data_IF_482865804950
#
_entry.id   IF_482865804950
#
_cell.length_a   1.000
_cell.length_b   1.000
_cell.length_c   1.000
_cell.angle_alpha   90.00
_cell.angle_beta   90.00
_cell.angle_gamma   90.00
#
_symmetry.space_group_name_H-M   'P 1'
#
loop_
_entity.id
_entity.type
_entity.pdbx_description
1 polymer ?
#
# COMPACT_ATOMS: atom_id res chain seq x y z
N UNK A 1 -1.34 -41.13 -9.77
CA UNK A 1 -0.69 -40.33 -9.13
C UNK A 1 -1.37 -38.79 -8.51
N UNK A 2 -1.48 -39.03 -7.03
CA UNK A 2 -2.48 -38.03 -6.38
C UNK A 2 -2.54 -36.90 -6.90
N UNK A 3 -3.34 -35.77 -6.73
CA UNK A 3 -2.98 -34.09 -6.57
C UNK A 3 -2.32 -33.55 -5.98
N UNK A 4 -2.45 -34.05 -4.43
CA UNK A 4 -1.34 -33.55 -3.45
C UNK A 4 -0.13 -33.99 -3.86
N UNK A 5 0.53 -35.29 -4.66
CA UNK A 5 1.45 -35.65 -4.77
C UNK A 5 2.23 -34.40 -5.84
N UNK A 6 1.28 -33.56 -6.54
CA UNK A 6 1.85 -32.86 -7.88
C UNK A 6 1.90 -31.54 -7.11
N UNK A 7 1.15 -30.89 -6.32
CA UNK A 7 1.19 -30.06 -5.06
C UNK A 7 2.55 -29.96 -4.46
N UNK A 8 3.00 -31.27 -3.98
CA UNK A 8 4.04 -31.48 -3.16
C UNK A 8 5.19 -31.12 -3.90
N UNK A 9 4.92 -32.41 -5.24
CA UNK A 9 6.61 -32.02 -6.11
C UNK A 9 6.73 -30.09 -6.61
N UNK A 10 5.86 -29.89 -6.88
CA UNK A 10 5.62 -28.15 -7.54
C UNK A 10 6.18 -26.83 -6.14
N UNK A 11 5.78 -27.26 -4.87
CA UNK A 11 5.95 -26.44 -4.04
C UNK A 11 7.63 -26.69 -3.55
N UNK A 12 8.36 -28.17 -3.82
CA UNK A 12 9.21 -28.11 -3.59
C UNK A 12 10.10 -27.76 -4.72
N UNK A 13 9.48 -27.97 -5.99
CA UNK A 13 10.90 -27.22 -6.98
C UNK A 13 10.62 -25.69 -6.64
N UNK A 14 9.42 -25.09 -6.63
CA UNK A 14 9.69 -23.61 -6.02
C UNK A 14 10.69 -23.46 -5.16
N UNK A 15 10.79 -24.23 -4.30
CA UNK A 15 11.52 -24.22 -3.13
C UNK A 15 12.88 -24.26 -3.45
N UNK A 16 13.07 -25.08 -4.27
CA UNK A 16 14.76 -25.65 -4.76
C UNK A 16 15.18 -24.53 -5.52
N UNK A 17 14.17 -23.93 -6.89
CA UNK A 17 14.41 -22.82 -7.69
C UNK A 17 14.64 -21.67 -6.50
N UNK A 18 14.13 -20.87 -5.43
CA UNK A 18 14.66 -20.17 -4.79
C UNK A 18 15.58 -20.58 -3.78
N UNK A 19 15.76 -21.28 -3.25
CA UNK A 19 17.03 -21.47 -2.75
C UNK A 19 18.19 -21.36 -3.63
N UNK A 20 18.25 -22.01 -4.84
CA UNK A 20 19.54 -21.89 -5.85
C UNK A 20 19.89 -20.30 -6.27
N UNK A 21 18.44 -19.84 -6.41
CA UNK A 21 18.52 -18.44 -6.26
C UNK A 21 18.61 -17.39 -5.87
N UNK A 22 18.73 -17.56 -4.52
CA UNK A 22 18.89 -16.69 -3.29
C UNK A 22 20.34 -17.07 -2.79
N UNK A 23 20.95 -18.46 -3.00
CA UNK A 23 22.15 -18.53 -3.24
C UNK A 23 23.49 -17.78 -4.37
N UNK A 24 22.44 -17.72 -5.51
CA UNK A 24 23.12 -17.18 -6.96
C UNK A 24 23.35 -15.68 -6.83
N UNK A 25 22.09 -14.60 -5.94
CA UNK A 25 21.79 -13.49 -5.39
C UNK A 25 22.75 -13.01 -4.44
N UNK A 26 23.02 -14.13 -2.83
CA UNK A 26 24.11 -13.56 -2.25
C UNK A 26 25.52 -13.57 -2.89
N UNK A 27 25.60 -14.51 -3.67
CA UNK A 27 26.71 -14.24 -4.34
C UNK A 27 26.78 -13.42 -4.90
N UNK A 28 26.61 -12.84 -5.75
CA UNK A 28 26.38 -11.81 -6.18
C UNK A 28 26.46 -10.28 -5.29
N UNK A 29 25.56 -9.85 -4.76
CA UNK A 29 25.25 -9.10 -3.53
C UNK A 29 26.91 -8.80 -2.13
N UNK A 30 27.78 -10.46 -2.38
CA UNK A 30 28.59 -10.23 -1.70
C UNK A 30 30.10 -9.65 -2.22
N UNK A 31 30.10 -8.63 -2.92
CA UNK A 31 30.63 -7.73 -3.99
C UNK A 31 30.65 -6.28 -4.14
N UNK A 32 29.31 -6.14 -2.62
CA UNK A 32 28.76 -5.18 -2.77
C UNK A 32 29.29 -3.79 -1.40
N UNK A 33 29.35 -2.87 -1.11
CA UNK A 33 29.85 -1.71 -0.58
C UNK A 33 28.51 -1.81 0.56
N UNK A 34 27.27 -2.28 0.66
CA UNK A 34 26.07 -1.86 0.98
C UNK A 34 25.19 -3.35 1.85
N UNK A 35 25.93 -3.67 3.13
CA UNK A 35 25.52 -4.94 3.41
C UNK A 35 23.98 -5.03 4.31
N UNK A 36 23.28 -3.84 3.82
CA UNK A 36 21.98 -4.07 4.71
C UNK A 36 20.78 -3.57 3.91
N UNK A 37 21.59 -2.75 3.09
CA UNK A 37 20.52 -2.56 1.48
C UNK A 37 20.42 -3.72 0.94
N UNK A 38 21.79 -4.34 0.35
CA UNK A 38 21.16 -5.75 -0.19
C UNK A 38 20.60 -6.72 0.79
N UNK A 39 20.22 -6.76 2.24
CA UNK A 39 19.06 -7.58 3.38
C UNK A 39 18.34 -6.95 2.20
N UNK A 40 17.97 -5.96 2.42
CA UNK A 40 16.37 -5.45 1.91
C UNK A 40 15.88 -5.74 0.46
N UNK A 41 17.17 -5.44 -0.87
CA UNK A 41 17.05 -6.42 -2.36
C UNK A 41 17.17 -7.52 -2.30
N UNK A 42 17.67 -8.32 -1.42
CA UNK A 42 17.41 -9.79 -1.48
C UNK A 42 15.74 -10.20 -0.75
N UNK A 43 15.77 -10.19 0.67
CA UNK A 43 14.07 -10.31 1.05
C UNK A 43 13.09 -9.51 -0.27
N UNK A 44 12.97 -8.14 -1.14
CA UNK A 44 12.21 -7.97 -1.16
C UNK A 44 12.36 -8.60 -3.23
N UNK A 45 13.63 -8.88 -3.63
CA UNK A 45 13.67 -10.11 -4.62
C UNK A 45 12.69 -11.26 -4.31
N UNK A 46 12.96 -12.12 -3.22
CA UNK A 46 12.02 -12.74 -3.02
C UNK A 46 10.58 -13.05 -2.68
N UNK A 47 9.63 -11.63 -1.91
CA UNK A 47 8.68 -11.18 -2.17
C UNK A 47 7.92 -11.20 -3.14
N UNK A 48 8.94 -10.55 -4.25
CA UNK A 48 8.59 -10.13 -5.34
C UNK A 48 8.23 -11.36 -6.39
N UNK A 49 8.79 -12.73 -6.16
CA UNK A 49 9.04 -13.40 -6.69
C UNK A 49 7.64 -14.56 -6.30
N UNK A 50 7.06 -13.90 -5.24
CA UNK A 50 5.88 -14.96 -4.69
C UNK A 50 4.68 -13.78 -5.38
N UNK A 51 3.62 -14.94 -6.12
CA UNK A 51 2.45 -14.29 -6.51
C UNK A 51 1.29 -13.36 -5.26
N UNK A 52 1.28 -12.45 -5.38
CA UNK A 52 0.49 -11.58 -4.25
C UNK A 52 -0.51 -11.24 -5.19
N UNK A 53 -1.91 -11.52 -5.52
CA UNK A 53 -2.63 -10.59 -6.23
C UNK A 53 -3.42 -10.22 -4.99
N UNK A 54 -4.24 -8.98 -5.18
CA UNK A 54 -4.99 -8.79 -4.54
C UNK A 54 -5.90 -9.82 -3.67
N UNK A 55 -6.49 -9.96 -2.24
CA UNK A 55 -7.45 -11.28 -1.50
C UNK A 55 -6.41 -12.01 -1.69
N UNK A 56 -5.31 -12.60 -2.26
CA UNK A 56 -4.75 -13.82 -2.02
C UNK A 56 -3.02 -13.27 -1.38
N UNK A 57 -2.64 -12.53 -0.34
CA UNK A 57 -1.61 -12.49 -0.06
C UNK A 57 -0.99 -13.32 1.03
N UNK A 58 -1.82 -14.62 1.35
CA UNK A 58 -0.74 -15.54 2.54
C UNK A 58 0.19 -15.71 1.78
N UNK A 59 0.64 -16.11 0.74
CA UNK A 59 2.06 -16.64 0.78
C UNK A 59 2.91 -15.69 0.57
N UNK A 60 3.12 -14.15 0.47
CA UNK A 60 3.88 -13.18 0.89
C UNK A 60 3.69 -13.07 2.63
N UNK A 61 2.64 -13.08 3.09
CA UNK A 61 2.49 -13.08 4.52
C UNK A 61 3.19 -14.27 5.75
N UNK A 62 3.01 -15.68 4.71
CA UNK A 62 3.83 -16.71 5.29
C UNK A 62 5.38 -16.24 5.55
N UNK A 63 5.75 -16.01 4.11
CA UNK A 63 7.27 -15.89 4.10
C UNK A 63 7.86 -14.80 5.22
N UNK A 64 6.72 -13.65 5.71
CA UNK A 64 7.35 -12.93 6.64
C UNK A 64 7.26 -13.27 8.13
N UNK A 65 5.89 -14.55 8.02
CA UNK A 65 5.68 -14.43 9.95
C UNK A 65 7.38 -15.51 9.30
N UNK A 66 7.94 -16.36 8.88
CA UNK A 66 9.11 -17.43 8.92
C UNK A 66 10.20 -16.31 9.17
N UNK A 67 10.20 -15.36 8.39
CA UNK A 67 11.19 -14.66 8.29
C UNK A 67 11.24 -14.02 9.94
N UNK A 68 10.00 -13.74 10.65
CA UNK A 68 10.44 -12.72 12.01
C UNK A 68 10.53 -13.78 12.79
N UNK A 69 10.14 -15.26 12.87
CA UNK A 69 10.37 -16.05 13.56
C UNK A 69 11.87 -17.01 13.21
N UNK A 70 12.37 -16.89 12.51
CA UNK A 70 13.96 -17.02 12.01
C UNK A 70 14.68 -16.37 13.29
N UNK A 71 14.24 -14.94 13.29
CA UNK A 71 14.82 -13.78 13.73
C UNK A 71 14.21 -14.07 15.91
N UNK A 72 13.79 -15.08 15.68
CA UNK A 72 12.92 -15.06 17.59
C UNK A 72 12.25 -13.85 17.23
N UNK A 73 11.51 -13.24 16.83
CA UNK A 73 10.47 -12.01 16.72
C UNK A 73 8.89 -12.68 16.79
N UNK A 74 8.24 -13.21 17.74
CA UNK A 74 6.57 -12.99 17.77
C UNK A 74 5.95 -12.54 16.70
N UNK A 75 4.67 -12.88 15.77
CA UNK A 75 4.18 -12.28 14.95
C UNK A 75 2.45 -12.41 15.08
N UNK A 76 1.91 -12.06 15.09
CA UNK A 76 0.30 -12.21 15.03
C UNK A 76 -0.46 -11.54 13.66
N UNK A 77 -1.66 -12.54 13.33
CA UNK A 77 -2.34 -12.11 12.41
C UNK A 77 -3.58 -11.62 12.94
N UNK A 78 -4.56 -10.57 12.64
CA UNK A 78 -5.48 -9.95 12.90
C UNK A 78 -6.98 -11.03 12.21
N UNK A 79 -8.25 -10.71 12.44
CA UNK A 79 -8.90 -11.17 11.91
C UNK A 79 -9.33 -10.88 10.22
N UNK A 80 -8.82 -9.84 10.26
CA UNK A 80 -8.49 -9.28 8.62
C UNK A 80 -7.14 -10.15 7.37
N UNK A 81 -6.16 -10.53 8.62
CA UNK A 81 -4.97 -10.74 7.57
C UNK A 81 -3.97 -10.15 8.07
N UNK A 82 -4.31 -9.07 8.52
CA UNK A 82 -3.02 -7.89 8.47
C UNK A 82 -1.98 -8.54 9.57
N UNK A 83 -0.77 -8.70 9.18
CA UNK A 83 0.47 -9.27 10.18
C UNK A 83 1.11 -8.02 11.26
N UNK A 84 0.98 -8.47 12.67
CA UNK A 84 1.82 -7.47 13.70
C UNK A 84 2.59 -7.94 14.18
N UNK A 85 3.84 -7.45 14.18
CA UNK A 85 4.93 -7.92 14.94
C UNK A 85 5.09 -6.74 15.99
N UNK A 86 5.67 -6.98 17.68
CA UNK A 86 6.31 -6.15 18.61
C UNK A 86 7.84 -6.03 18.89
N UNK A 87 9.04 -5.27 18.50
CA UNK A 87 9.93 -5.43 19.40
C UNK A 87 10.00 -4.50 20.33
N UNK A 88 10.40 -5.04 21.18
CA UNK A 88 10.48 -4.65 22.72
C UNK A 88 11.90 -4.06 22.82
N UNK A 89 11.70 -2.65 23.43
CA UNK A 89 13.14 -2.07 24.01
C UNK A 89 13.61 -2.57 25.19
N UNK A 90 14.98 -2.54 24.97
CA UNK A 90 15.52 -2.87 26.27
C UNK A 90 15.44 -1.91 27.41
N UNK A 91 14.88 -0.70 27.10
CA UNK A 91 14.92 0.22 28.06
C UNK A 91 13.02 0.01 28.53
N UNK A 92 12.54 0.04 29.65
CA UNK A 92 11.61 -0.20 30.54
C UNK A 92 10.67 1.21 30.36
N UNK A 93 11.14 1.94 30.34
CA UNK A 93 9.87 3.33 30.44
C UNK A 93 9.09 3.36 29.38
N UNK A 94 7.54 3.64 29.83
CA UNK A 94 6.22 3.65 29.32
C UNK A 94 6.15 4.46 28.27
N UNK A 95 6.99 4.16 27.19
CA UNK A 95 7.23 5.43 25.85
C UNK A 95 6.24 4.62 24.85
N UNK A 96 5.69 5.76 24.39
CA UNK A 96 4.53 5.44 22.98
C UNK A 96 5.27 4.85 22.29
N UNK A 97 5.22 3.60 21.55
CA UNK A 97 6.24 2.97 20.42
C UNK A 97 6.06 3.48 19.12
N UNK A 98 7.02 3.55 18.43
CA UNK A 98 6.78 4.00 16.80
C UNK A 98 6.48 2.88 15.90
N UNK A 99 5.22 3.01 15.04
CA UNK A 99 5.14 2.13 14.38
C UNK A 99 5.25 2.30 12.77
N UNK A 100 5.89 1.08 12.18
CA UNK A 100 6.14 1.17 10.59
C UNK A 100 5.24 -0.03 10.42
N UNK A 101 4.55 1.03 8.83
CA UNK A 101 3.52 0.16 8.70
C UNK A 101 4.05 0.07 6.55
N UNK A 102 3.71 -1.27 6.54
CA UNK A 102 3.84 -1.76 4.85
C UNK A 102 2.78 -2.01 4.27
N UNK A 103 2.81 -2.38 2.71
CA UNK A 103 1.49 -2.58 2.34
C UNK A 103 1.81 -3.84 1.79
N UNK A 104 1.23 -5.57 1.67
CA UNK A 104 1.69 -6.16 0.76
C UNK A 104 1.41 -6.55 -0.21
N UNK A 105 0.23 -5.89 -0.74
CA UNK A 105 -0.45 -6.63 -1.98
C UNK A 105 0.70 -5.82 -3.08
N UNK A 106 0.49 -6.47 -4.08
CA UNK A 106 1.49 -5.87 -5.40
C UNK A 106 0.12 -5.87 -6.38
N UNK A 107 0.06 -4.78 -7.37
CA UNK A 107 -0.71 -4.54 -8.55
C UNK A 107 0.07 -5.23 -9.74
N UNK A 108 0.99 -5.54 -9.83
CA UNK A 108 2.19 -6.62 -10.45
C UNK A 108 2.66 -7.52 -10.44
N UNK A 109 2.07 -8.95 -10.50
CA UNK A 109 2.41 -10.08 -10.05
C UNK A 109 2.56 -11.05 -11.43
N UNK A 110 2.82 -11.90 -11.41
CA UNK A 110 3.38 -13.18 -12.31
C UNK A 110 2.52 -14.06 -11.95
N UNK A 111 1.77 -14.92 -12.74
CA UNK A 111 1.14 -16.20 -12.52
C UNK A 111 1.90 -17.27 -11.78
N UNK A 112 2.87 -17.50 -12.49
CA UNK A 112 4.02 -18.62 -12.45
C UNK A 112 5.26 -17.83 -11.43
N UNK A 113 4.93 -17.23 -11.05
CA UNK A 113 6.37 -16.61 -9.92
C UNK A 113 7.33 -15.74 -11.15
N UNK A 114 8.18 -14.81 -11.13
CA UNK A 114 8.83 -14.62 -11.83
C UNK A 114 10.81 -13.94 -10.85
N UNK A 115 11.27 -14.49 -11.69
CA UNK A 115 12.94 -14.35 -10.95
C UNK A 115 12.97 -12.69 -11.20
N UNK A 116 13.34 -11.96 -10.42
CA UNK A 116 14.26 -10.46 -10.69
C UNK A 116 15.40 -10.87 -11.42
N UNK A 117 15.84 -9.71 -11.83
CA UNK A 117 17.30 -9.53 -12.15
C UNK A 117 17.54 -8.63 -11.70
N UNK A 118 19.64 -8.78 -11.56
CA UNK A 118 20.05 -7.53 -10.94
C UNK A 118 21.08 -7.44 -12.36
N UNK A 119 21.35 -6.62 -12.37
CA UNK A 119 22.73 -5.44 -12.64
C UNK A 119 23.93 -4.53 -11.59
N UNK A 120 24.54 -4.37 -12.09
CA UNK A 120 25.41 -3.31 -11.52
C UNK A 120 25.05 -2.08 -11.14
N UNK A 121 23.90 -1.71 -11.07
CA UNK A 121 22.95 -0.33 -10.72
C UNK A 121 21.76 -0.47 -10.44
N UNK A 122 21.51 -1.44 -10.65
CA UNK A 122 19.81 -2.04 -10.86
C UNK A 122 19.10 -3.12 -10.71
N UNK A 123 18.25 -3.36 -10.22
CA UNK A 123 16.77 -4.59 -9.67
C UNK A 123 16.22 -4.45 -10.69
N UNK A 124 15.39 -5.57 -11.26
CA UNK A 124 14.49 -5.48 -12.22
C UNK A 124 13.40 -6.46 -11.63
N UNK A 125 11.95 -6.57 -11.46
CA UNK A 125 11.25 -7.57 -10.95
C UNK A 125 9.90 -7.37 -11.06
N UNK A 126 8.62 -8.19 -10.93
CA UNK A 126 7.65 -8.02 -10.75
C UNK A 126 6.87 -7.37 -9.63
N UNK A 127 6.44 -6.28 -9.73
CA UNK A 127 5.91 -6.07 -7.84
C UNK A 127 7.48 -5.69 -7.36
N UNK A 128 8.47 -5.27 -7.62
CA UNK A 128 9.81 -5.31 -7.04
C UNK A 128 9.85 -4.32 -5.72
N UNK A 129 9.01 -3.05 -6.80
CA UNK A 129 8.87 -1.63 -5.70
C UNK A 129 7.66 -2.06 -4.71
N UNK A 130 6.89 -2.66 -4.92
CA UNK A 130 5.90 -2.96 -3.47
C UNK A 130 6.60 -4.00 -2.53
N UNK A 131 7.05 -4.78 -2.99
CA UNK A 131 8.06 -5.52 -1.98
C UNK A 131 9.45 -5.07 -1.32
N UNK A 132 9.79 -3.85 -1.41
CA UNK A 132 10.88 -3.23 -0.74
C UNK A 132 10.20 -2.89 0.42
N UNK A 133 9.22 -2.02 0.75
CA UNK A 133 8.49 -1.83 1.60
C UNK A 133 8.39 -2.55 2.80
N UNK A 134 7.60 -4.01 2.77
CA UNK A 134 8.11 -4.86 3.80
C UNK A 134 9.56 -5.70 3.92
N UNK A 135 10.28 -5.73 2.86
CA UNK A 135 11.29 -6.28 2.71
C UNK A 135 12.52 -5.06 4.22
N UNK A 136 12.07 -3.78 3.98
CA UNK A 136 12.65 -2.74 4.58
C UNK A 136 12.09 -2.92 6.01
N UNK A 137 11.28 -3.08 6.51
CA UNK A 137 10.35 -3.67 7.77
C UNK A 137 10.98 -5.17 8.38
N UNK A 138 11.52 -6.11 7.88
CA UNK A 138 11.93 -7.20 8.20
C UNK A 138 13.92 -6.96 8.14
N UNK A 139 14.51 -5.85 7.51
CA UNK A 139 15.93 -5.83 7.52
C UNK A 139 16.01 -4.87 8.84
N UNK A 140 14.76 -3.68 9.08
CA UNK A 140 14.93 -3.00 10.85
C UNK A 140 15.25 -4.20 11.76
N UNK A 141 13.69 -5.44 11.84
CA UNK A 141 14.11 -6.13 12.64
C UNK A 141 14.90 -6.76 12.81
N UNK A 142 15.48 -7.07 11.91
CA UNK A 142 17.05 -7.93 11.82
C UNK A 142 18.45 -7.35 12.64
N UNK A 143 18.11 -5.59 12.02
CA UNK A 143 19.08 -4.23 12.75
C UNK A 143 18.78 -4.43 14.10
N UNK A 144 17.84 -4.35 14.31
CA UNK A 144 17.42 -4.50 16.11
C UNK A 144 18.10 -5.75 17.01
N UNK A 145 17.66 -7.04 15.92
CA UNK A 145 17.89 -8.41 16.79
C UNK A 145 19.75 -8.16 16.75
N UNK A 146 20.18 -7.86 15.56
CA UNK A 146 22.09 -8.08 15.67
C UNK A 146 22.55 -6.47 16.48
N UNK A 147 21.75 -5.68 17.11
CA UNK A 147 22.54 -4.97 17.59
C UNK A 147 23.56 -3.54 16.83
N UNK A 148 22.47 -3.87 15.56
CA UNK A 148 23.17 -3.07 14.60
C UNK A 148 22.05 -1.37 15.08
N UNK A 149 20.66 -1.66 15.27
CA UNK A 149 19.74 -0.47 15.43
C UNK A 149 19.55 -0.86 16.77
N UNK A 150 19.62 0.56 17.72
CA UNK A 150 19.47 0.81 18.79
C UNK A 150 18.27 1.73 19.28
N UNK A 151 16.55 1.38 19.77
CA UNK A 151 15.97 2.03 20.18
C UNK A 151 15.31 1.85 21.68
N UNK A 152 15.36 3.08 21.88
CA UNK A 152 14.57 3.00 23.44
C UNK A 152 12.92 2.90 23.58
N UNK A 153 12.64 2.90 22.28
CA UNK A 153 10.96 2.77 22.52
C UNK A 153 10.57 1.69 21.64
N UNK A 154 9.45 0.73 21.93
CA UNK A 154 9.08 -0.15 21.48
C UNK A 154 8.92 0.47 19.81
N UNK A 155 9.28 -0.89 18.89
CA UNK A 155 9.01 -0.78 17.46
C UNK A 155 7.83 -1.78 17.07
N UNK A 156 6.67 -1.07 16.96
CA UNK A 156 5.55 -2.15 16.01
C UNK A 156 5.34 -2.18 14.64
N UNK A 157 5.60 -3.21 13.88
CA UNK A 157 6.06 -3.75 12.24
C UNK A 157 4.27 -3.78 12.41
N UNK A 158 3.72 -3.49 11.15
CA UNK A 158 2.48 -3.39 10.36
C UNK A 158 2.54 -3.87 9.17
N UNK A 159 2.20 -5.02 8.99
CA UNK A 159 2.24 -5.70 7.16
C UNK A 159 0.64 -5.35 6.84
N UNK A 160 0.09 -4.54 5.78
CA UNK A 160 -1.50 -4.41 6.01
C UNK A 160 -1.90 -5.33 4.81
N UNK A 161 -2.46 -5.76 4.44
CA UNK A 161 -3.23 -6.62 3.73
C UNK A 161 -4.15 -5.38 2.88
N UNK A 162 -4.22 -4.89 1.92
CA UNK A 162 -4.70 -4.04 1.38
C UNK A 162 -5.63 -4.74 0.15
N UNK A 163 -6.88 -4.73 0.43
CA UNK A 163 -7.56 -4.80 -0.71
C UNK A 163 -7.59 -3.44 -1.72
N UNK A 164 -7.73 -3.39 -2.96
CA UNK A 164 -8.07 -1.72 -3.73
C UNK A 164 -9.30 -1.85 -3.25
N UNK A 165 -9.30 -0.88 -2.16
CA UNK A 165 -11.06 -0.39 -1.48
C UNK A 165 -11.14 -0.52 -0.74
N UNK A 166 -10.14 -1.38 0.88
CA UNK A 166 -10.37 -1.74 1.99
C UNK A 166 -8.87 -1.29 2.69
N UNK A 167 -9.26 0.14 3.29
CA UNK A 167 -8.07 0.24 4.27
C UNK A 167 -8.28 -0.05 5.44
N UNK A 168 -7.47 -0.32 6.53
CA UNK A 168 -7.05 -1.06 7.55
C UNK A 168 -7.78 0.08 8.57
N UNK A 169 -8.94 0.74 8.59
CA UNK A 169 -8.50 1.86 9.58
C UNK A 169 -9.50 1.41 10.44
N UNK A 170 -10.44 0.11 10.67
CA UNK A 170 -10.55 -0.54 11.86
C UNK A 170 -9.46 -0.96 12.91
N UNK A 171 -8.30 -1.78 11.96
CA UNK A 171 -7.01 -1.62 13.02
C UNK A 171 -6.43 -0.88 13.31
N UNK A 172 -6.54 0.47 12.42
CA UNK A 172 -5.71 2.02 13.05
C UNK A 172 -6.37 2.23 13.86
N UNK A 173 -7.48 2.25 14.01
CA UNK A 173 -8.40 2.49 15.41
C UNK A 173 -8.81 1.58 16.59
N UNK A 174 -8.11 0.18 16.35
CA UNK A 174 -8.10 -0.77 17.52
C UNK A 174 -6.24 -0.23 18.23
N UNK A 175 -5.52 0.14 17.19
CA UNK A 175 -4.21 0.50 17.79
C UNK A 175 -4.25 2.40 18.16
N UNK A 176 -4.91 3.19 18.12
CA UNK A 176 -5.28 4.24 18.73
C UNK A 176 -5.62 4.45 19.95
N UNK A 177 -6.45 2.94 20.27
CA UNK A 177 -7.02 2.85 21.45
C UNK A 177 -6.65 2.03 22.70
N UNK A 178 -5.81 1.26 22.39
CA UNK A 178 -5.07 0.06 23.09
C UNK A 178 -4.13 1.17 23.80
N UNK A 179 -3.91 0.63 25.29
CA UNK A 179 -3.58 1.26 25.92
C UNK A 179 -1.69 1.71 25.64
N UNK A 180 -1.20 0.44 25.55
CA UNK A 180 -0.02 0.65 25.18
C UNK A 180 0.85 0.25 23.62
N UNK A 181 -0.21 1.00 22.42
CA UNK A 181 -0.37 0.93 21.16
C UNK A 181 -0.23 1.69 20.54
N UNK A 182 -0.63 2.73 21.12
CA UNK A 182 -0.80 4.25 20.49
C UNK A 182 0.49 5.04 20.36
N UNK A 183 0.52 4.90 18.70
CA UNK A 183 1.89 5.30 18.76
C UNK A 183 2.56 6.95 18.95
N UNK A 184 3.59 7.08 18.80
CA UNK A 184 3.99 8.25 18.91
C UNK A 184 4.04 8.88 17.68
N UNK A 185 4.66 8.06 16.72
CA UNK A 185 4.81 8.48 15.37
C UNK A 185 4.47 7.31 14.12
N UNK A 186 4.08 7.62 13.05
CA UNK A 186 3.72 6.48 12.11
C UNK A 186 4.85 6.68 10.79
N UNK A 187 5.38 5.64 10.12
CA UNK A 187 5.94 5.82 9.06
C UNK A 187 5.61 4.94 7.95
N UNK A 188 4.44 4.56 6.86
CA UNK A 188 4.50 3.76 6.22
C UNK A 188 5.51 4.43 4.96
N UNK A 189 6.39 2.84 4.85
CA UNK A 189 7.05 2.41 4.05
C UNK A 189 7.29 2.39 2.75
N UNK A 190 7.24 2.98 1.59
CA UNK A 190 7.14 2.67 0.15
C UNK A 190 8.62 2.33 -0.35
N UNK A 191 8.54 1.40 -1.44
CA UNK A 191 9.56 1.03 -1.96
C UNK A 191 10.24 2.23 -2.95
N UNK A 192 9.49 2.99 -3.84
CA UNK A 192 10.03 4.09 -4.49
C UNK A 192 9.71 5.71 -3.50
N UNK A 193 9.88 6.37 -4.63
CA UNK A 193 9.36 8.04 -4.04
C UNK A 193 10.35 8.44 -2.81
N UNK A 194 11.85 7.90 -3.19
CA UNK A 194 12.95 8.52 -2.17
C UNK A 194 13.11 10.14 -2.96
N UNK A 195 13.06 11.33 -2.05
CA UNK A 195 13.25 12.17 -1.91
C UNK A 195 11.81 12.87 -2.41
N UNK A 196 10.89 12.53 -2.07
CA UNK A 196 9.46 13.14 -2.52
C UNK A 196 9.32 13.46 -0.61
N UNK A 197 8.73 14.38 -0.14
CA UNK A 197 8.19 14.49 1.18
C UNK A 197 6.71 15.04 1.42
N UNK A 198 5.91 14.12 2.05
CA UNK A 198 4.59 13.72 1.63
C UNK A 198 3.73 15.10 2.85
N UNK A 199 3.66 16.66 2.88
CA UNK A 199 3.29 17.55 4.02
C UNK A 199 2.00 17.77 3.71
N UNK A 200 1.29 16.95 2.73
CA UNK A 200 -0.18 17.39 3.22
C UNK A 200 -1.05 15.28 2.22
N UNK A 201 -1.89 15.35 2.55
CA UNK A 201 -2.61 13.98 2.04
C UNK A 201 -4.15 14.22 1.67
N UNK A 202 -4.64 13.41 0.50
CA UNK A 202 -5.61 13.70 0.04
C UNK A 202 -6.30 12.44 0.89
N UNK A 203 -7.66 12.99 1.01
CA UNK A 203 -8.75 12.11 1.32
C UNK A 203 -9.48 11.14 -0.27
N UNK A 204 -9.88 10.25 -0.24
CA UNK A 204 -10.45 9.75 -1.05
C UNK A 204 -11.40 8.61 -0.61
N UNK A 205 -12.59 8.74 -1.68
CA UNK A 205 -13.80 7.84 -1.67
C UNK A 205 -13.82 6.77 -2.37
N UNK A 206 -13.45 5.52 -2.63
CA UNK A 206 -14.08 4.29 -3.58
C UNK A 206 -15.60 4.05 -3.34
N UNK A 207 -15.93 4.26 -5.02
CA UNK A 207 -17.66 4.19 -4.54
C UNK A 207 -18.07 2.86 -5.82
N UNK A 208 -18.19 1.97 -5.65
CA UNK A 208 -18.58 1.31 -6.36
C UNK A 208 -20.45 1.17 -7.21
N UNK A 209 -20.59 1.26 -7.60
CA UNK A 209 -22.28 1.37 -8.49
C UNK A 209 -22.49 0.38 -9.34
N UNK A 210 -23.23 -0.63 -8.85
CA UNK A 210 -24.06 -1.90 -9.41
C UNK A 210 -25.06 -1.58 -10.25
N UNK A 211 -25.66 -1.53 -11.62
CA UNK A 211 -27.05 -1.16 -12.09
C UNK A 211 -27.09 -2.62 -12.49
N UNK A 212 -28.85 -2.80 -12.46
CA UNK A 212 -29.41 -3.91 -12.80
C UNK A 212 -30.64 -3.30 -13.70
N UNK A 213 -31.25 -4.31 -14.72
CA UNK A 213 -32.62 -3.90 -15.41
C UNK A 213 -33.50 -4.93 -14.38
N UNK A 214 -34.85 -4.09 -13.96
CA UNK A 214 -35.86 -4.38 -13.55
C UNK A 214 -36.46 -5.35 -14.05
N UNK A 215 -36.52 -6.71 -13.82
CA UNK A 215 -37.61 -7.42 -14.14
C UNK A 215 -39.00 -7.57 -14.92
N UNK A 216 -39.50 -6.72 -14.51
CA UNK A 216 -41.00 -5.52 -14.78
C UNK A 216 -40.76 -5.51 -16.23
N UNK A 217 -39.41 -5.27 -16.84
CA UNK A 217 -39.49 -4.43 -18.24
C UNK A 217 -39.01 -5.08 -19.48
N UNK A 218 -38.55 -6.76 -19.01
CA UNK A 218 -38.19 -7.32 -19.66
C UNK A 218 -38.88 -7.67 -21.59
N UNK A 219 -40.07 -6.39 -22.03
CA UNK A 219 -40.77 -6.46 -22.71
C UNK A 219 -39.87 -4.88 -23.65
N UNK A 220 -38.88 -4.41 -22.99
CA UNK A 220 -39.00 -2.58 -23.87
C UNK A 220 -37.01 -2.86 -24.03
N UNK A 221 -37.02 -3.52 -25.12
CA UNK A 221 -35.84 -4.04 -25.96
C UNK A 221 -35.19 -2.26 -26.37
N UNK A 222 -35.29 -1.18 -25.50
CA UNK A 222 -34.65 0.16 -25.87
C UNK A 222 -33.63 0.30 -24.67
N UNK A 223 -33.65 -0.44 -23.62
CA UNK A 223 -33.37 0.43 -22.13
C UNK A 223 -32.11 -0.94 -22.22
N UNK A 224 -30.63 -0.45 -21.39
CA UNK A 224 -29.63 -1.64 -21.16
C UNK A 224 -28.77 -1.10 -20.63
N UNK A 225 -28.11 -1.89 -18.95
CA UNK A 225 -27.39 -1.62 -18.49
C UNK A 225 -25.85 -0.76 -19.12
N UNK A 226 -25.86 -1.15 -20.27
CA UNK A 226 -24.80 -1.21 -20.88
C UNK A 226 -24.68 0.53 -21.36
N UNK A 227 -26.42 1.08 -21.61
CA UNK A 227 -26.63 2.45 -22.02
C UNK A 227 -26.35 3.64 -20.91
N UNK A 228 -27.01 3.01 -19.47
CA UNK A 228 -26.98 3.73 -18.07
C UNK A 228 -25.89 3.53 -17.43
N UNK A 229 -24.96 2.95 -17.60
CA UNK A 229 -23.49 2.65 -17.24
C UNK A 229 -22.35 3.72 -18.49
N UNK A 230 -22.94 4.03 -19.55
CA UNK A 230 -21.81 4.83 -20.42
C UNK A 230 -22.41 5.94 -19.99
N UNK A 231 -23.67 6.20 -19.98
CA UNK A 231 -24.18 7.73 -19.49
C UNK A 231 -23.60 8.00 -18.09
N UNK A 232 -23.57 7.14 -16.99
CA UNK A 232 -23.15 7.50 -15.57
C UNK A 232 -21.51 7.90 -15.91
N UNK A 233 -20.98 7.10 -16.35
CA UNK A 233 -19.72 6.86 -16.60
C UNK A 233 -19.00 8.77 -17.09
N UNK A 234 -19.93 8.99 -18.37
CA UNK A 234 -20.53 10.24 -19.02
C UNK A 234 -20.62 11.62 -18.28
N UNK A 235 -21.64 11.38 -17.79
CA UNK A 235 -22.01 12.66 -16.62
C UNK A 235 -20.94 12.92 -15.64
N UNK A 236 -20.41 11.74 -14.74
CA UNK A 236 -19.27 11.65 -14.12
C UNK A 236 -18.14 12.30 -14.58
N UNK A 237 -17.41 11.88 -15.74
CA UNK A 237 -16.22 12.75 -16.19
C UNK A 237 -16.56 14.58 -16.65
N UNK A 238 -17.75 14.53 -16.86
CA UNK A 238 -18.12 16.06 -17.22
C UNK A 238 -18.41 17.00 -15.59
N UNK A 239 -18.20 16.49 -14.53
CA UNK A 239 -18.05 17.06 -13.26
C UNK A 239 -17.15 17.35 -12.99
N UNK A 240 -17.12 18.82 -12.48
CA UNK A 240 -16.25 20.15 -11.81
C UNK A 240 -16.38 20.05 -10.72
N UNK A 241 -15.33 19.36 -9.94
CA UNK A 241 -15.65 19.14 -8.71
C UNK A 241 -15.51 19.86 -7.52
N UNK A 242 -14.69 21.06 -8.03
CA UNK A 242 -14.32 22.20 -7.44
C UNK A 242 -14.08 23.47 -8.67
N UNK A 243 -13.90 24.90 -7.77
CA UNK A 243 -13.38 25.46 -8.75
C UNK A 243 -12.05 25.95 -9.13
N UNK A 244 -10.89 25.49 -8.12
CA UNK A 244 -9.55 25.13 -8.06
C UNK A 244 -9.01 23.48 -8.90
N UNK A 245 -9.75 23.22 -9.12
CA UNK A 245 -9.92 21.58 -9.49
C UNK A 245 -8.59 20.85 -9.53
N UNK A 246 -8.75 20.90 -7.83
CA UNK A 246 -8.02 19.98 -6.87
C UNK A 246 -8.66 18.88 -6.90
N UNK A 247 -9.88 18.68 -6.59
CA UNK A 247 -10.89 18.03 -6.53
C UNK A 247 -11.20 17.10 -7.78
N UNK A 248 -10.30 15.85 -8.30
CA UNK A 248 -10.43 14.54 -9.55
C UNK A 248 -11.61 13.58 -9.22
N UNK A 249 -11.45 12.88 -10.14
CA UNK A 249 -12.24 11.42 -9.88
C UNK A 249 -11.64 10.86 -11.11
N UNK A 250 -11.29 9.33 -10.87
CA UNK A 250 -10.87 8.68 -11.73
C UNK A 250 -12.27 7.46 -11.89
N UNK A 251 -12.71 7.33 -13.21
CA UNK A 251 -13.43 5.95 -13.02
C UNK A 251 -12.32 4.64 -13.07
N UNK A 252 -12.29 4.01 -12.70
CA UNK A 252 -11.00 2.27 -12.67
C UNK A 252 -11.65 1.59 -12.92
N UNK A 253 -12.70 0.96 -13.52
CA UNK A 253 -13.61 0.44 -14.26
C UNK A 253 -14.68 0.10 -14.82
N UNK A 254 -15.16 -0.29 -15.48
CA UNK A 254 -16.27 -0.49 -16.22
C UNK A 254 -16.69 -1.87 -16.68
N UNK A 255 -17.81 -2.22 -16.02
CA UNK A 255 -18.31 -3.74 -16.81
C UNK A 255 -19.39 -3.91 -17.03
N UNK A 256 -19.89 -4.07 -18.16
CA UNK A 256 -21.40 -3.60 -18.61
C UNK A 256 -21.84 -4.91 -20.09
N UNK A 257 -22.86 -5.51 -19.94
CA UNK A 257 -23.18 -6.81 -21.06
C UNK A 257 -22.25 -8.08 -21.26
N UNK A 258 -23.17 -9.03 -21.79
CA UNK A 258 -22.43 -10.46 -21.75
C UNK A 258 -22.07 -10.85 -23.55
N UNK A 259 -21.78 -9.52 -24.17
CA UNK A 259 -21.62 -10.11 -25.99
C UNK A 259 -22.94 -10.26 -26.54
N UNK A 260 -22.50 -10.53 -28.16
CA UNK A 260 -23.36 -10.25 -29.10
C UNK A 260 -24.58 -11.71 -28.96
N UNK A 261 -25.59 -10.87 -29.43
CA UNK A 261 -27.16 -11.73 -29.14
C UNK A 261 -28.08 -12.31 -27.79
N UNK A 262 -26.88 -11.27 -26.43
CA UNK A 262 -27.69 -11.14 -25.50
C UNK A 262 -28.03 -9.43 -24.91
N UNK A 263 -29.16 -9.86 -24.33
CA UNK A 263 -29.71 -8.66 -23.75
C UNK A 263 -28.77 -8.00 -22.67
N UNK A 264 -28.12 -6.81 -22.44
CA UNK A 264 -27.58 -6.77 -21.35
C UNK A 264 -27.86 -6.19 -19.87
N UNK A 265 -28.07 -6.96 -19.21
CA UNK A 265 -28.73 -6.72 -17.95
C UNK A 265 -28.54 -6.06 -16.77
N UNK A 266 -27.31 -5.79 -16.72
CA UNK A 266 -26.18 -5.76 -15.43
C UNK A 266 -24.85 -4.99 -15.69
N UNK A 267 -24.66 -3.61 -15.14
CA UNK A 267 -23.35 -3.02 -15.11
C UNK A 267 -22.59 -2.95 -13.99
N UNK A 268 -21.41 -2.37 -13.83
CA UNK A 268 -20.69 -2.42 -13.15
C UNK A 268 -20.04 -1.27 -13.23
N UNK A 269 -19.91 0.05 -12.66
CA UNK A 269 -18.92 1.08 -12.13
C UNK A 269 -18.12 1.15 -11.04
N UNK A 270 -16.95 1.39 -10.96
CA UNK A 270 -15.55 1.94 -9.62
C UNK A 270 -15.57 3.16 -9.96
N UNK A 271 -15.69 4.31 -9.03
CA UNK A 271 -15.05 5.36 -8.87
C UNK A 271 -14.58 5.55 -7.83
N UNK A 272 -13.22 6.44 -8.30
CA UNK A 272 -12.20 7.09 -7.02
C UNK A 272 -12.36 8.45 -7.13
N UNK A 273 -12.37 9.24 -5.92
CA UNK A 273 -12.72 10.75 -5.62
C UNK A 273 -11.77 11.04 -4.76
N UNK A 274 -10.47 11.85 -5.46
CA UNK A 274 -9.82 12.47 -4.39
C UNK A 274 -9.61 14.33 -4.07
N UNK A 275 -9.55 14.39 -3.11
CA UNK A 275 -9.27 15.89 -2.65
C UNK A 275 -8.30 16.05 -1.38
N UNK A 276 -7.88 17.31 -1.41
CA UNK A 276 -7.24 17.74 -0.12
C UNK A 276 -8.67 18.66 1.07
N UNK A 277 -9.08 18.48 0.56
CA UNK A 277 -10.56 19.24 1.57
C UNK A 277 -11.75 18.10 1.70
N UNK A 278 -11.91 18.24 2.83
CA UNK A 278 -12.77 17.01 3.12
C UNK A 278 -14.07 17.59 3.21
N UNK A 279 -14.35 19.28 3.11
CA UNK A 279 -15.79 19.27 2.73
C UNK A 279 -16.43 18.88 1.30
N UNK A 280 -15.24 19.22 0.44
CA UNK A 280 -15.30 18.98 -0.89
C UNK A 280 -16.06 18.06 -1.35
N UNK A 281 -14.71 16.20 -0.70
CA UNK A 281 -15.00 15.32 -0.93
C UNK A 281 -16.21 15.01 -0.67
N UNK A 282 -16.52 15.15 0.43
CA UNK A 282 -18.24 14.86 0.70
C UNK A 282 -19.34 15.62 0.28
N UNK A 283 -19.00 16.59 -1.18
CA UNK A 283 -19.57 17.16 -1.68
C UNK A 283 -19.87 16.17 -2.92
N UNK A 284 -18.61 15.64 -2.76
CA UNK A 284 -18.08 14.96 -4.41
C UNK A 284 -18.95 13.90 -4.15
N UNK A 285 -18.76 13.17 -2.96
CA UNK A 285 -19.27 11.88 -2.84
C UNK A 285 -20.63 11.87 -3.18
N UNK A 286 -21.30 12.88 -2.83
CA UNK A 286 -22.78 13.00 -2.22
C UNK A 286 -22.84 13.34 -3.72
N UNK A 287 -22.94 14.10 -4.57
CA UNK A 287 -23.00 14.31 -5.94
C UNK A 287 -22.81 12.88 -7.46
N UNK A 288 -21.66 12.30 -6.83
CA UNK A 288 -21.32 11.21 -7.34
C UNK A 288 -22.97 9.93 -7.40
N UNK A 289 -23.19 10.46 -6.08
CA UNK A 289 -23.93 8.84 -5.44
C UNK A 289 -25.75 9.38 -6.19
N UNK A 290 -25.63 10.80 -6.01
CA UNK A 290 -26.84 11.88 -6.57
C UNK A 290 -27.10 11.70 -8.60
N UNK A 291 -25.64 11.25 -8.75
CA UNK A 291 -25.78 11.48 -10.37
C UNK A 291 -26.26 9.58 -10.75
N UNK A 292 -26.00 8.79 -10.40
CA UNK A 292 -25.94 7.09 -10.01
C UNK A 292 -27.25 7.13 -10.32
N UNK A 293 -27.97 7.60 -9.09
CA UNK A 293 -29.35 7.18 -8.31
C UNK A 293 -30.41 7.90 -9.72
N UNK A 294 -29.76 9.15 -10.03
CA UNK A 294 -30.61 9.96 -10.94
C UNK A 294 -30.46 9.40 -12.63
N UNK A 295 -29.15 8.76 -12.91
CA UNK A 295 -29.08 7.63 -14.38
C UNK A 295 -29.83 6.50 -13.77
N UNK A 296 -29.61 5.67 -12.93
CA UNK A 296 -30.68 4.62 -12.50
C UNK A 296 -32.39 5.22 -13.00
N UNK A 297 -32.88 5.99 -12.70
CA UNK A 297 -34.26 6.70 -12.55
C UNK A 297 -34.49 6.55 -14.22
N UNK A 298 -33.74 7.50 -14.93
CA UNK A 298 -33.74 7.84 -16.34
C UNK A 298 -33.57 6.85 -17.05
N UNK A 299 -32.80 6.05 -16.48
CA UNK A 299 -32.67 4.46 -17.25
C UNK A 299 -33.59 3.49 -17.33
N UNK A 300 -34.35 3.56 -15.83
CA UNK A 300 -35.52 2.47 -15.11
C UNK A 300 -34.73 1.42 -14.46
N UNK A 301 -33.50 1.58 -14.50
CA UNK A 301 -32.79 0.33 -13.98
C UNK A 301 -32.65 0.39 -12.34
N UNK A 302 -32.29 -0.62 -11.65
CA UNK A 302 -32.49 -0.73 -10.20
C UNK A 302 -30.93 -0.26 -10.32
N UNK A 303 -30.15 0.60 -9.35
CA UNK A 303 -29.19 0.96 -9.07
C UNK A 303 -28.72 0.79 -7.29
N UNK A 304 -27.78 -0.02 -7.39
CA UNK A 304 -26.96 -0.60 -6.06
C UNK A 304 -25.34 -0.28 -5.85
N UNK A 305 -25.37 1.16 -5.03
CA UNK A 305 -24.20 2.28 -4.59
C UNK A 305 -23.83 1.80 -3.53
N UNK A 306 -22.56 1.15 -3.29
CA UNK A 306 -21.63 1.20 -2.11
C UNK A 306 -20.12 1.93 -1.68
N UNK A 307 -20.49 2.35 -0.51
CA UNK A 307 -18.92 3.22 -0.71
C UNK A 307 -18.17 2.21 0.07
N UNK A 308 -17.09 1.82 -0.83
CA UNK A 308 -15.92 0.85 -0.67
C UNK A 308 -14.88 0.99 0.44
N UNK A 309 -14.69 2.32 0.17
CA UNK A 309 -13.58 2.56 1.39
C UNK A 309 -13.47 4.05 1.49
N UNK A 310 -12.82 4.75 2.70
CA UNK A 310 -12.93 5.84 2.82
C UNK A 310 -11.51 6.10 3.38
N UNK A 311 -10.87 6.92 2.69
CA UNK A 311 -9.55 7.21 3.64
C UNK A 311 -9.67 9.35 3.46
N UNK A 312 -9.37 9.51 5.31
CA UNK A 312 -9.46 10.68 5.48
C UNK A 312 -8.95 11.78 4.84
N UNK A 313 -8.90 13.08 4.90
CA UNK A 313 -8.12 14.19 4.36
C UNK A 313 -7.13 14.29 5.52
N UNK A 314 -5.62 14.06 5.13
CA UNK A 314 -5.00 14.21 6.31
C UNK A 314 -4.63 15.86 7.25
N UNK A 315 -4.58 16.09 8.67
CA UNK A 315 -3.82 17.54 8.98
C UNK A 315 -2.70 17.44 9.00
N UNK A 316 -1.77 18.20 7.97
CA UNK A 316 -0.58 18.53 7.71
C UNK A 316 -0.07 19.40 8.82
N UNK A 317 -0.89 20.27 9.45
CA UNK A 317 -0.18 20.51 10.57
C UNK A 317 0.56 19.85 11.78
N UNK A 318 0.11 19.08 12.14
CA UNK A 318 0.65 17.82 12.97
C UNK A 318 1.97 17.01 12.71
N UNK A 319 1.87 16.90 11.28
CA UNK A 319 3.44 16.56 10.93
C UNK A 319 4.55 17.74 10.43
N UNK A 320 4.37 18.66 11.36
CA UNK A 320 5.40 19.94 10.77
C UNK A 320 6.64 20.08 11.30
N UNK A 321 6.93 19.76 12.96
CA UNK A 321 8.04 19.21 13.60
C UNK A 321 8.79 18.07 12.30
N UNK A 322 8.25 16.72 12.38
CA UNK A 322 8.13 15.57 11.36
C UNK A 322 8.71 15.89 10.32
N UNK A 323 8.34 16.68 9.24
CA UNK A 323 8.37 17.45 8.28
C UNK A 323 9.73 17.86 8.13
N UNK A 324 10.00 19.22 9.11
CA UNK A 324 11.55 19.63 9.39
C UNK A 324 12.37 18.75 9.46
N UNK A 325 12.19 17.94 10.42
CA UNK A 325 13.13 16.42 10.72
C UNK A 325 13.81 15.66 9.23
N UNK A 326 12.68 15.27 8.82
CA UNK A 326 13.08 14.66 7.50
C UNK A 326 13.55 15.42 6.49
N UNK A 327 13.55 16.82 6.61
CA UNK A 327 13.82 17.82 5.39
C UNK A 327 15.37 18.00 5.49
N UNK A 328 15.63 18.25 6.80
CA UNK A 328 17.27 18.24 7.42
C UNK A 328 18.13 16.68 7.08
N UNK A 329 17.56 15.60 7.50
CA UNK A 329 18.32 14.71 7.24
C UNK A 329 18.58 14.22 5.66
N UNK A 330 17.54 14.54 5.06
CA UNK A 330 17.60 14.73 3.46
C UNK A 330 18.89 15.19 2.49
N UNK A 331 18.81 16.79 3.37
CA UNK A 331 19.46 17.56 3.17
C UNK A 331 21.33 17.05 3.46
N UNK A 332 21.02 16.40 4.56
CA UNK A 332 22.65 16.18 4.70
C UNK A 332 23.24 14.64 4.10
N UNK A 333 21.99 13.89 3.81
CA UNK A 333 22.31 13.12 3.06
C UNK A 333 22.16 13.24 1.08
N UNK A 334 22.45 14.79 1.03
CA UNK A 334 21.93 14.81 -0.20
C UNK A 334 20.82 14.79 -1.03
N UNK A 335 19.99 14.44 -0.85
CA UNK A 335 19.03 13.80 -1.24
C UNK A 335 18.37 14.77 -2.08
N UNK A 336 18.06 15.05 -3.19
CA UNK A 336 16.69 16.19 -3.97
C UNK A 336 15.57 16.21 -3.04
N UNK A 337 14.87 17.25 -2.34
CA UNK A 337 13.45 17.10 -2.05
C UNK A 337 12.24 17.54 -2.82
N UNK A 338 11.33 17.09 -2.97
CA UNK A 338 10.41 17.10 -3.57
C UNK A 338 9.37 17.21 -3.22
N UNK A 339 8.43 18.16 -2.67
CA UNK A 339 7.06 18.42 -2.49
C UNK A 339 5.96 17.96 -2.94
N UNK A 340 4.98 17.19 -2.50
CA UNK A 340 3.88 16.52 -3.48
C UNK A 340 2.90 16.18 -2.14
N UNK A 341 1.46 16.60 -2.42
CA UNK A 341 0.50 15.84 -1.59
C UNK A 341 0.18 14.27 -2.15
N UNK A 342 0.45 13.22 -1.04
CA UNK A 342 0.10 11.72 -0.95
C UNK A 342 -1.29 11.60 -0.92
N UNK A 343 -1.99 10.12 -1.06
CA UNK A 343 -2.94 9.53 -1.54
C UNK A 343 -2.53 8.30 -0.07
N UNK A 344 -2.38 7.74 1.53
CA UNK A 344 -2.14 7.08 2.31
C UNK A 344 -3.01 6.86 3.40
N UNK A 345 -3.27 5.59 3.78
CA UNK A 345 -4.38 5.57 4.99
C UNK A 345 -3.38 6.22 6.05
N UNK A 346 -2.61 6.54 6.49
CA UNK A 346 -1.58 6.65 7.55
C UNK A 346 -1.64 8.22 7.97
N UNK A 347 -2.63 8.84 6.75
CA UNK A 347 -3.39 10.16 6.96
C UNK A 347 -4.50 10.19 7.98
N UNK A 348 -4.86 8.75 8.52
CA UNK A 348 -5.88 8.93 9.48
C UNK A 348 -5.38 8.73 10.31
N UNK A 349 -3.96 8.45 10.93
CA UNK A 349 -3.41 8.65 12.15
C UNK A 349 -3.23 10.11 12.61
N UNK A 350 -2.89 11.33 11.53
CA UNK A 350 -2.65 12.72 11.78
C UNK A 350 -4.45 13.28 12.26
N UNK A 351 -5.74 12.94 11.56
CA UNK A 351 -6.50 13.45 12.24
C UNK A 351 -7.25 13.09 13.55
N UNK A 352 -6.41 12.15 14.15
CA UNK A 352 -5.94 11.95 15.62
C UNK A 352 -4.94 12.22 16.28
N UNK A 353 -4.00 13.25 15.50
CA UNK A 353 -3.12 13.85 16.47
C UNK A 353 -2.22 13.39 16.68
N UNK A 354 -1.96 11.88 15.33
CA UNK A 354 -0.77 11.24 15.69
C UNK A 354 0.66 11.42 14.39
N UNK A 355 1.36 12.20 14.86
CA UNK A 355 1.88 12.70 13.28
C UNK A 355 2.58 11.07 12.40
N UNK A 356 2.17 11.16 11.35
CA UNK A 356 2.19 10.17 10.02
C UNK A 356 3.35 10.66 8.83
N UNK A 357 4.34 10.51 8.39
CA UNK A 357 4.73 10.32 6.53
C UNK A 357 4.71 8.93 6.09
N UNK A 358 4.70 9.28 5.02
CA UNK A 358 5.46 8.41 3.80
C UNK A 358 6.78 8.69 3.40
N UNK A 359 7.50 7.36 3.78
CA UNK A 359 9.23 7.44 3.30
C UNK A 359 9.56 6.57 2.18
N UNK A 360 9.89 7.01 1.21
CA UNK A 360 10.27 6.75 -0.29
C UNK A 360 12.13 5.99 0.11
N UNK A 361 11.81 4.35 -0.32
CA UNK A 361 13.07 3.86 0.68
C UNK A 361 13.98 3.88 -0.91
N UNK A 362 13.91 4.14 -2.22
CA UNK A 362 14.23 3.80 -3.44
C UNK A 362 13.89 4.85 -4.53
N UNK A 363 15.10 4.99 -5.45
CA UNK A 363 14.86 5.72 -6.82
C UNK A 363 14.08 4.55 -7.83
N UNK A 364 12.91 4.65 -9.11
CA UNK A 364 13.24 3.50 -9.87
C UNK A 364 11.85 4.27 -10.62
N UNK A 365 11.42 2.89 -11.12
CA UNK A 365 10.34 2.89 -12.35
C UNK A 365 9.17 2.03 -11.80
N UNK A 366 8.44 1.75 -12.06
CA UNK A 366 6.76 1.21 -11.70
C UNK A 366 6.55 0.83 -13.33
N UNK A 367 7.28 -0.04 -14.34
CA UNK A 367 6.94 -0.58 -15.32
C UNK A 367 5.68 -1.04 -16.16
N UNK A 368 5.46 -1.60 -17.29
CA UNK A 368 3.85 -2.54 -18.10
C UNK A 368 4.73 -3.76 -17.25
N UNK A 369 6.19 -4.46 -17.63
CA UNK A 369 6.47 -5.61 -17.36
C UNK A 369 7.12 -6.31 -16.52
N UNK A 370 8.16 -5.13 -15.75
CA UNK A 370 8.60 -5.22 -14.57
C UNK A 370 9.13 -3.37 -14.14
N UNK A 371 8.90 -3.95 -12.55
CA UNK A 371 9.68 -2.45 -11.82
C UNK A 371 11.39 -2.59 -11.92
N UNK A 372 11.42 -1.56 -11.68
CA UNK A 372 13.30 -0.88 -11.78
C UNK A 372 13.29 -0.10 -10.54
N UNK A 373 14.64 -0.45 -10.12
CA UNK A 373 15.06 0.11 -8.63
C UNK A 373 16.62 0.29 -8.65
N UNK A 374 17.35 1.70 -8.47
CA UNK A 374 18.29 1.89 -8.63
C UNK A 374 18.89 1.53 -7.51
N UNK A 375 20.00 0.34 -6.89
CA UNK A 375 20.01 -0.08 -5.75
C UNK A 375 21.23 0.65 -5.29
N UNK A 376 21.63 2.16 -5.57
CA UNK A 376 22.25 2.93 -4.98
C UNK A 376 21.37 3.47 -4.14
N UNK A 377 20.55 4.16 -4.68
CA UNK A 377 19.40 4.98 -3.95
C UNK A 377 18.66 4.12 -2.67
N UNK A 378 18.51 3.04 -2.63
CA UNK A 378 18.16 2.04 -1.84
C UNK A 378 19.12 2.40 -0.62
N UNK A 379 20.90 2.62 -0.19
CA UNK A 379 21.14 2.68 0.23
C UNK A 379 20.89 4.16 1.22
N UNK A 380 20.45 5.32 0.66
CA UNK A 380 19.96 6.66 0.68
C UNK A 380 19.18 5.94 1.35
N UNK A 381 17.92 5.62 0.80
CA UNK A 381 16.78 5.62 1.51
C UNK A 381 16.88 4.67 2.80
N UNK A 382 17.73 3.63 3.13
CA UNK A 382 17.84 3.18 4.44
C UNK A 382 18.85 4.23 5.60
N UNK A 383 19.27 4.68 5.24
CA UNK A 383 20.22 5.71 5.82
C UNK A 383 18.97 6.91 6.15
N UNK A 384 18.20 7.45 5.12
CA UNK A 384 17.30 8.57 6.29
C UNK A 384 16.30 7.73 6.67
N UNK A 385 15.78 6.36 6.73
CA UNK A 385 15.15 6.04 7.44
C UNK A 385 15.69 5.41 8.79
N UNK A 386 16.90 4.92 8.75
CA UNK A 386 17.14 4.48 10.38
C UNK A 386 17.94 5.97 10.63
N UNK A 387 18.29 6.80 10.23
CA UNK A 387 18.74 8.18 11.23
C UNK A 387 17.07 8.92 11.83
N UNK A 388 16.50 8.60 11.17
CA UNK A 388 14.64 8.77 10.77
C UNK A 388 14.33 8.64 12.01
N UNK A 389 14.38 6.77 12.54
CA UNK A 389 14.15 6.46 13.20
C UNK A 389 14.66 6.87 14.56
N UNK A 390 16.02 6.47 14.87
CA UNK A 390 17.09 6.89 16.10
C UNK A 390 17.02 8.83 16.32
N UNK A 391 16.78 9.98 15.52
CA UNK A 391 16.52 10.76 15.90
C UNK A 391 14.73 11.18 16.81
N UNK A 392 13.51 10.25 15.64
CA UNK A 392 12.49 10.21 16.68
C UNK A 392 12.16 9.58 17.97
N UNK A 393 13.04 8.34 18.19
CA UNK A 393 13.59 8.04 19.36
C UNK A 393 14.08 8.80 20.25
N UNK A 394 14.76 9.93 20.67
CA UNK A 394 15.85 10.34 21.12
C UNK A 394 15.32 12.22 21.01
N UNK A 395 14.31 12.11 20.53
CA UNK A 395 14.10 13.45 20.54
C UNK A 395 12.54 13.89 20.52
N UNK A 396 11.75 13.00 20.12
CA UNK A 396 10.29 12.79 20.11
C UNK A 396 9.66 13.64 18.86
N UNK A 397 8.52 13.65 18.41
CA UNK A 397 8.33 14.17 17.19
C UNK A 397 7.26 15.20 17.42
N UNK A 398 6.71 15.35 18.92
CA UNK A 398 5.27 16.31 18.92
C UNK A 398 5.82 17.60 19.62
#
# INVERSE_FOLDING_TARGET
MNIFSKIAHFISDITNQLKKTSKTILASLRRTKYPLSERILSDALQLSSLPSPTEREETRVTFIVERLASLGIPSSIDESGHLIARLHSQDTENEKPILLVSALPSEHWHPTGSLGRLDTEKAYGFGLADAIGPATLLAIAEAIQTGNLHLKRDLLLLFTITSPGKVPLELFNTLLNGADTVPEVVFSIRGLSLGVLNTSYKGTYHIRVDITLDDSEEGDSRTSAVDAITQLAQSLSMVQWDEKGETTSIISRIEAGFGFGKHPTEGLIEIELYSLDSAVLEMARNAAIATAEKTAAQYKTKSRIDVVSYIPVGNPEINHKLSKMVTSIMKDLHIKIKEKPAVSAVSYFTTKNVPALVIGMSRGHIGLDYDEIEIESLELGRKLLFTLLEKSDKEGVL
#
